data_IF_772826281097
#
_entry.id   IF_772826281097
#
_cell.length_a   1.000
_cell.length_b   1.000
_cell.length_c   1.000
_cell.angle_alpha   90.00
_cell.angle_beta   90.00
_cell.angle_gamma   90.00
#
_symmetry.space_group_name_H-M   'P 1'
#
loop_
_entity.id
_entity.type
_entity.pdbx_description
1 polymer ?
#
# COMPACT_ATOMS: atom_id res chain seq x y z
N UNK A 1 31.26 -0.75 11.86
CA UNK A 1 29.75 -0.62 11.45
C UNK A 1 29.52 -0.41 9.85
N UNK A 2 28.71 -1.89 9.48
CA UNK A 2 28.11 -1.63 8.16
C UNK A 2 27.65 -0.82 7.74
N UNK A 3 27.89 0.37 6.77
CA UNK A 3 26.65 1.13 6.42
C UNK A 3 25.56 0.52 5.81
N UNK A 4 24.78 0.16 5.85
CA UNK A 4 23.24 -0.75 5.74
C UNK A 4 22.31 0.28 5.18
N UNK A 5 22.60 1.34 4.26
CA UNK A 5 21.11 2.42 3.69
C UNK A 5 22.32 3.16 2.64
N UNK A 6 22.03 2.69 0.99
CA UNK A 6 22.32 3.39 0.26
C UNK A 6 21.58 3.77 -0.51
N UNK A 7 20.83 5.41 -0.14
CA UNK A 7 20.03 5.81 -0.90
C UNK A 7 19.81 6.54 -2.09
N UNK A 8 21.83 6.39 -3.08
CA UNK A 8 21.68 6.82 -4.15
C UNK A 8 20.74 6.96 -5.29
N UNK A 9 19.85 5.77 -5.28
CA UNK A 9 19.15 4.86 -6.29
C UNK A 9 17.51 5.30 -6.58
N UNK A 10 17.26 6.10 -5.63
CA UNK A 10 15.73 6.60 -5.46
C UNK A 10 15.48 7.98 -6.68
N UNK A 11 15.89 7.63 -8.03
CA UNK A 11 15.46 9.12 -8.52
C UNK A 11 13.91 9.05 -8.86
N UNK A 12 13.27 10.07 -8.14
CA UNK A 12 11.48 9.90 -8.38
C UNK A 12 11.26 10.24 -10.18
N UNK A 13 11.67 10.45 -10.84
CA UNK A 13 11.43 10.20 -12.34
C UNK A 13 11.43 8.58 -12.20
N UNK A 14 12.23 7.69 -12.22
CA UNK A 14 12.00 6.24 -13.00
C UNK A 14 10.83 5.46 -11.87
N UNK A 15 10.52 5.94 -10.64
CA UNK A 15 9.38 5.80 -9.98
C UNK A 15 8.04 6.25 -10.79
N UNK A 16 7.81 6.96 -11.51
CA UNK A 16 7.13 8.07 -12.52
C UNK A 16 7.23 7.56 -13.96
N UNK A 17 8.11 7.45 -14.42
CA UNK A 17 7.85 6.57 -15.72
C UNK A 17 7.71 5.24 -15.79
N UNK A 18 6.51 4.87 -15.90
CA UNK A 18 5.51 3.86 -16.12
C UNK A 18 6.39 2.34 -17.51
N UNK A 19 7.00 2.67 -17.90
CA UNK A 19 8.14 2.45 -19.41
C UNK A 19 9.06 1.02 -18.90
N UNK A 20 8.97 0.54 -17.84
CA UNK A 20 9.17 -0.51 -17.40
C UNK A 20 8.15 -1.34 -16.24
N UNK A 21 7.59 -2.78 -16.63
CA UNK A 21 6.60 -3.44 -15.93
C UNK A 21 6.83 -3.95 -14.43
N UNK A 22 7.62 -2.47 -13.84
CA UNK A 22 8.19 -2.96 -12.67
C UNK A 22 6.88 -3.17 -11.57
N UNK A 23 5.39 -3.05 -11.95
CA UNK A 23 4.01 -3.00 -11.25
C UNK A 23 4.08 -4.07 -9.69
N UNK A 24 4.69 -5.32 -9.74
CA UNK A 24 4.06 -6.00 -8.30
C UNK A 24 5.66 -5.50 -7.37
N UNK A 25 6.57 -4.81 -8.29
CA UNK A 25 7.83 -4.38 -7.02
C UNK A 25 7.48 -2.94 -6.30
N UNK A 26 6.92 -2.26 -7.39
CA UNK A 26 6.58 -0.69 -6.82
C UNK A 26 5.07 -1.29 -5.94
N UNK A 27 4.35 -2.10 -6.19
CA UNK A 27 3.12 -1.80 -5.14
C UNK A 27 3.28 -2.54 -4.13
N UNK A 28 4.48 -3.47 -3.64
CA UNK A 28 4.98 -3.75 -2.67
C UNK A 28 5.80 -2.85 -1.59
N UNK A 29 6.12 -2.25 -2.14
CA UNK A 29 7.27 -1.07 -1.39
C UNK A 29 5.86 0.11 -1.08
N UNK A 30 4.90 0.64 -1.73
CA UNK A 30 3.89 1.27 -0.80
C UNK A 30 3.16 0.82 -0.01
N UNK A 31 2.72 -0.94 -0.27
CA UNK A 31 1.97 -1.46 0.75
C UNK A 31 2.83 -1.46 2.28
N UNK A 32 4.19 -1.77 2.01
CA UNK A 32 4.70 -1.65 3.21
C UNK A 32 4.44 -0.05 3.65
N UNK A 33 5.16 0.65 2.96
CA UNK A 33 4.36 2.55 3.26
C UNK A 33 3.37 2.38 4.22
N UNK A 34 1.94 2.05 3.39
CA UNK A 34 0.61 2.33 3.67
C UNK A 34 0.66 1.49 4.88
N UNK A 35 0.95 0.07 5.13
CA UNK A 35 0.75 -0.23 6.43
C UNK A 35 1.51 0.31 7.80
N UNK A 36 2.74 1.19 7.79
CA UNK A 36 3.41 1.65 8.51
C UNK A 36 1.99 2.82 8.99
N UNK A 37 1.90 3.74 8.06
CA UNK A 37 0.92 4.71 8.11
C UNK A 37 -0.11 4.34 8.86
N UNK A 38 -0.63 3.26 8.42
CA UNK A 38 -1.78 2.74 9.17
C UNK A 38 -1.64 2.42 11.09
N UNK A 39 -0.57 1.97 10.83
CA UNK A 39 -0.29 1.34 12.37
C UNK A 39 0.01 2.97 13.02
N UNK A 40 0.65 3.42 12.51
CA UNK A 40 0.99 4.74 12.91
C UNK A 40 -0.22 5.94 13.27
N UNK A 41 -1.00 6.08 12.31
CA UNK A 41 -2.49 6.85 12.71
C UNK A 41 -3.03 6.35 13.56
N UNK A 42 -3.19 4.42 13.82
CA UNK A 42 -4.08 4.27 15.11
C UNK A 42 -3.16 4.42 16.62
N UNK A 43 -2.26 4.22 16.33
CA UNK A 43 -1.33 4.73 17.42
C UNK A 43 -1.72 6.54 18.21
N UNK A 44 -1.67 7.15 16.90
CA UNK A 44 -2.25 8.36 17.07
C UNK A 44 -3.05 8.54 17.48
N UNK A 45 -4.38 7.78 17.24
CA UNK A 45 -5.84 7.61 17.65
C UNK A 45 -6.05 7.48 19.26
N UNK A 46 -5.15 6.55 19.59
CA UNK A 46 -5.19 5.56 20.89
C UNK A 46 -4.42 6.73 21.76
N UNK A 47 -3.21 7.73 21.29
CA UNK A 47 -2.55 8.70 21.91
C UNK A 47 -3.45 10.17 22.24
N UNK A 48 -4.33 10.63 21.17
CA UNK A 48 -5.15 11.23 21.21
C UNK A 48 -6.68 11.22 22.35
N UNK A 49 -6.82 10.15 21.75
CA UNK A 49 -7.75 9.47 22.98
C UNK A 49 -7.33 9.25 23.87
N UNK A 50 -6.25 9.37 24.66
CA UNK A 50 -5.99 9.52 26.28
C UNK A 50 -6.08 10.56 26.70
N UNK A 51 -6.01 11.85 25.61
CA UNK A 51 -5.52 13.30 26.10
C UNK A 51 -7.14 13.86 26.02
N UNK A 52 -7.86 13.17 25.45
CA UNK A 52 -9.20 13.63 25.25
C UNK A 52 -10.09 12.63 26.90
N UNK A 53 -9.66 11.93 27.60
CA UNK A 53 -10.33 11.26 28.75
C UNK A 53 -10.62 12.52 29.88
N UNK A 54 -9.24 13.71 29.74
CA UNK A 54 -10.13 14.27 30.86
C UNK A 54 -11.01 15.07 30.59
N UNK A 55 -11.39 15.39 29.65
CA UNK A 55 -12.69 16.16 29.10
C UNK A 55 -13.57 15.09 29.08
N UNK A 56 -13.96 14.11 28.34
CA UNK A 56 -15.01 13.09 28.16
C UNK A 56 -14.77 12.03 28.01
N UNK A 57 -15.14 11.01 28.84
CA UNK A 57 -14.39 9.50 29.18
C UNK A 57 -15.35 8.75 27.84
N UNK A 58 -16.71 9.03 27.97
CA UNK A 58 -17.32 8.17 26.91
C UNK A 58 -16.37 8.52 25.56
N UNK A 59 -16.45 9.93 25.26
CA UNK A 59 -15.31 9.87 23.58
C UNK A 59 -14.48 8.91 23.40
N UNK A 60 -13.43 9.13 25.02
CA UNK A 60 -12.19 8.73 25.03
C UNK A 60 -12.13 7.10 24.98
N UNK A 61 -13.19 6.67 25.59
CA UNK A 61 -13.37 5.26 25.40
C UNK A 61 -13.63 4.53 23.60
N UNK A 62 -14.78 5.56 23.21
CA UNK A 62 -14.87 5.16 21.67
C UNK A 62 -13.12 5.36 21.01
N UNK A 63 -12.95 6.48 20.93
CA UNK A 63 -11.57 6.70 20.23
C UNK A 63 -10.67 5.88 20.38
N UNK A 64 -10.32 5.16 21.60
CA UNK A 64 -9.59 3.92 21.83
C UNK A 64 -9.77 2.64 21.05
N UNK A 65 -11.07 2.57 21.54
CA UNK A 65 -12.13 1.44 20.25
C UNK A 65 -11.42 1.15 19.02
N UNK A 66 -11.88 2.82 18.41
CA UNK A 66 -11.83 2.98 17.39
C UNK A 66 -10.26 3.15 16.81
N UNK A 67 -9.37 3.48 17.69
CA UNK A 67 -7.98 3.22 16.93
C UNK A 67 -7.58 1.90 16.79
N UNK A 68 -7.99 0.84 17.38
CA UNK A 68 -8.20 -0.75 17.24
C UNK A 68 -8.40 -0.89 16.17
N UNK A 69 -9.77 -0.93 15.61
CA UNK A 69 -10.71 -0.87 14.91
C UNK A 69 -9.93 -0.51 13.82
N UNK A 70 -9.47 0.94 13.20
CA UNK A 70 -8.45 1.11 12.31
C UNK A 70 -6.98 0.79 12.17
N UNK A 71 -6.59 -0.25 13.14
CA UNK A 71 -5.51 -0.99 12.80
C UNK A 71 -5.79 -1.35 12.11
N UNK A 72 -6.72 -2.74 12.67
CA UNK A 72 -7.06 -3.99 12.17
C UNK A 72 -7.91 -3.88 10.95
N UNK A 73 -8.85 -3.19 10.62
CA UNK A 73 -9.63 -2.78 9.44
C UNK A 73 -8.90 -2.30 8.78
N UNK A 74 -7.46 -1.34 8.88
CA UNK A 74 -7.18 -0.55 7.91
C UNK A 74 -5.90 -1.55 7.33
N UNK A 75 -5.36 -2.57 8.40
CA UNK A 75 -4.22 -3.32 7.17
C UNK A 75 -5.55 -4.36 6.90
N UNK A 76 -6.51 -5.05 6.79
CA UNK A 76 -7.12 -5.54 6.26
C UNK A 76 -7.58 -5.50 4.78
N UNK A 77 -8.57 -3.88 5.09
CA UNK A 77 -8.60 -3.03 4.04
C UNK A 77 -7.87 -2.95 2.54
N UNK A 78 -6.05 -2.58 2.79
CA UNK A 78 -5.04 -2.79 2.61
C UNK A 78 -4.36 -3.98 1.69
N UNK A 79 -4.52 -5.17 2.34
CA UNK A 79 -4.36 -6.17 1.82
C UNK A 79 -5.36 -6.18 0.69
N UNK A 80 -6.76 -6.13 1.04
CA UNK A 80 -7.63 -7.03 -0.11
C UNK A 80 -7.34 -5.97 -0.98
N UNK A 81 -7.46 -4.51 -0.69
CA UNK A 81 -6.80 -3.20 -1.92
C UNK A 81 -5.97 -3.87 -3.08
N UNK A 82 -4.85 -4.16 -2.32
CA UNK A 82 -3.41 -4.39 -2.73
C UNK A 82 -3.23 -5.47 -3.73
N UNK A 83 -4.15 -6.62 -2.98
CA UNK A 83 -4.33 -7.91 -4.44
C UNK A 83 -5.43 -7.30 -5.64
N UNK A 84 -6.81 -6.85 -5.03
CA UNK A 84 -7.31 -6.24 -6.41
C UNK A 84 -6.66 -5.28 -7.52
N UNK A 85 -5.85 -4.41 -7.02
CA UNK A 85 -4.77 -3.82 -7.79
C UNK A 85 -3.89 -4.40 -8.66
N UNK A 86 -3.19 -5.51 -8.31
CA UNK A 86 -2.37 -6.38 -8.45
C UNK A 86 -2.73 -7.36 -9.60
N UNK A 87 -3.79 -7.94 -9.29
CA UNK A 87 -4.97 -8.69 -9.91
C UNK A 87 -5.02 -7.90 -11.38
N UNK A 88 -5.47 -6.49 -11.12
CA UNK A 88 -5.63 -6.10 -12.36
C UNK A 88 -4.53 -6.08 -13.73
N UNK A 89 -3.86 -5.72 -12.80
CA UNK A 89 -2.41 -5.38 -13.66
C UNK A 89 -1.82 -6.77 -14.00
N UNK A 90 -2.32 -7.86 -13.83
CA UNK A 90 -1.73 -9.41 -14.15
C UNK A 90 -3.10 -9.83 -14.97
N UNK A 91 -4.28 -9.35 -15.22
CA UNK A 91 -5.26 -9.22 -16.50
C UNK A 91 -4.47 -8.40 -17.55
N UNK A 92 -4.55 -7.10 -17.27
CA UNK A 92 -3.94 -6.35 -18.73
C UNK A 92 -2.54 -6.93 -19.19
N UNK A 93 -1.39 -7.25 -18.44
CA UNK A 93 -0.46 -8.34 -19.18
C UNK A 93 -0.54 -9.41 -19.64
N UNK A 94 -1.61 -9.78 -19.84
CA UNK A 94 -2.47 -10.70 -20.29
C UNK A 94 -2.95 -10.52 -21.15
N UNK A 95 -3.64 -9.71 -21.49
CA UNK A 95 -4.29 -9.22 -22.65
C UNK A 95 -3.24 -8.51 -23.65
N UNK A 96 -2.56 -7.68 -23.00
CA UNK A 96 -0.88 -7.36 -23.68
C UNK A 96 -0.18 -8.77 -24.51
N UNK A 97 -0.11 -9.66 -23.96
CA UNK A 97 0.25 -11.44 -24.35
C UNK A 97 -0.51 -11.78 -25.65
N UNK A 98 -1.51 -12.01 -25.34
CA UNK A 98 -2.72 -12.45 -26.14
C UNK A 98 -2.82 -11.83 -27.46
N UNK A 99 -2.59 -10.61 -27.33
CA UNK A 99 -2.28 -9.36 -28.99
C UNK A 99 -1.46 -9.63 -29.58
N UNK A 100 0.02 -9.90 -28.91
CA UNK A 100 0.72 -10.42 -29.26
C UNK A 100 1.37 -11.62 -29.85
N UNK A 101 0.38 -12.52 -29.55
CA UNK A 101 0.74 -14.54 -30.00
C UNK A 101 0.02 -14.17 -31.73
N UNK A 102 -1.69 -13.29 -31.64
CA UNK A 102 -2.01 -12.81 -32.48
C UNK A 102 -1.50 -12.49 -34.02
N UNK A 103 -0.37 -11.48 -33.52
CA UNK A 103 0.28 -10.89 -34.70
C UNK A 103 1.20 -11.89 -35.11
N UNK A 104 1.85 -12.73 -34.46
CA UNK A 104 2.11 -13.72 -34.94
C UNK A 104 1.97 -14.99 -35.93
N UNK A 105 0.66 -15.32 -35.90
CA UNK A 105 0.03 -16.04 -36.60
C UNK A 105 -0.44 -15.29 -37.61
N UNK A 106 -0.55 -14.26 -38.01
CA UNK A 106 -0.84 -13.11 -39.30
C UNK A 106 0.13 -13.39 -40.55
N UNK A 107 1.30 -13.23 -39.98
CA UNK A 107 2.66 -13.08 -40.71
C UNK A 107 3.06 -14.94 -40.71
N UNK A 108 2.55 -15.77 -41.22
CA UNK A 108 2.85 -16.63 -41.19
C UNK A 108 2.19 -17.00 -42.18
#
# INVERSE_FOLDING_TARGET
MKKIVDTSGLSFKDFFFFDKMFTPKIITVIYWISLVFIVFSGLVLIFSSFLLMRYSFGSALLGILSGFVTIIGGSIFTRIGYELICVLFSINRNIEKLALDKSTEDNQ
#
